data_IF_186589354276
#
_entry.id   IF_186589354276
#
_cell.length_a   1.000
_cell.length_b   1.000
_cell.length_c   1.000
_cell.angle_alpha   90.00
_cell.angle_beta   90.00
_cell.angle_gamma   90.00
#
_symmetry.space_group_name_H-M   'P 1'
#
loop_
_entity.id
_entity.type
_entity.pdbx_description
1 polymer ?
#
# COMPACT_ATOMS: atom_id res chain seq x y z
N UNK A 1 14.45 -5.53 -7.76
CA UNK A 1 13.82 -3.88 -7.51
C UNK A 1 12.60 -4.04 -6.72
N UNK A 2 12.10 -3.76 -5.49
CA UNK A 2 10.55 -3.61 -5.20
C UNK A 2 10.02 -2.53 -5.76
N UNK A 3 9.43 -2.52 -6.31
CA UNK A 3 8.23 -1.14 -7.37
C UNK A 3 7.36 -0.95 -6.42
N UNK A 4 6.37 0.14 -6.42
CA UNK A 4 5.41 0.53 -6.30
C UNK A 4 4.10 -0.89 -6.40
N UNK A 5 4.27 -1.21 -7.73
CA UNK A 5 3.36 -3.04 -8.11
C UNK A 5 3.47 -3.99 -7.72
N UNK A 6 4.91 -4.01 -7.08
CA UNK A 6 5.77 -5.64 -6.20
C UNK A 6 4.52 -5.16 -4.98
N UNK A 7 4.92 -4.20 -4.37
CA UNK A 7 3.84 -4.24 -2.92
C UNK A 7 2.31 -3.87 -3.50
N UNK A 8 1.58 -3.52 -4.33
CA UNK A 8 0.24 -3.65 -5.04
C UNK A 8 0.04 -5.20 -4.67
N UNK A 9 1.22 -6.01 -5.47
CA UNK A 9 0.28 -7.59 -6.13
C UNK A 9 0.81 -8.42 -4.51
N UNK A 10 1.97 -7.81 -3.73
CA UNK A 10 1.86 -8.55 -1.82
C UNK A 10 0.96 -7.88 -1.05
N UNK A 11 0.07 -6.95 -1.56
CA UNK A 11 -0.88 -6.29 -0.72
C UNK A 11 -2.17 -7.04 -1.07
N UNK A 12 -2.52 -6.85 -2.66
CA UNK A 12 -3.48 -8.27 -2.91
C UNK A 12 -3.40 -9.56 -2.64
N UNK A 13 -2.35 -10.08 -2.11
CA UNK A 13 -2.13 -11.33 -1.97
C UNK A 13 -2.95 -11.74 -0.10
N UNK A 14 -3.16 -10.60 0.57
CA UNK A 14 -3.27 -10.16 1.50
C UNK A 14 -4.87 -10.16 1.47
N UNK A 15 -5.79 -11.13 1.85
CA UNK A 15 -7.15 -11.50 2.44
C UNK A 15 -7.44 -9.99 3.23
N UNK A 16 -8.89 -9.25 2.54
CA UNK A 16 -9.69 -8.49 3.58
C UNK A 16 -8.54 -7.14 2.99
N UNK A 17 -7.66 -6.85 1.54
CA UNK A 17 -6.63 -5.74 1.87
C UNK A 17 -7.51 -4.65 0.06
N UNK A 18 -8.37 -3.65 0.56
CA UNK A 18 -7.93 -2.38 -0.10
C UNK A 18 -6.65 -1.40 0.19
N UNK A 19 -6.66 -0.82 -1.40
CA UNK A 19 -6.20 0.21 -1.94
C UNK A 19 -6.72 1.51 -1.63
N UNK A 20 -6.72 2.48 -1.12
CA UNK A 20 -7.15 3.84 -0.92
C UNK A 20 -6.09 4.61 -1.24
N UNK A 21 -6.45 4.42 -3.12
CA UNK A 21 -5.39 5.98 -3.88
C UNK A 21 -5.85 7.51 -3.75
N UNK A 22 -5.16 7.69 -2.48
CA UNK A 22 -5.35 9.39 -2.14
C UNK A 22 -4.50 10.33 -3.14
N UNK A 23 -4.80 10.18 -4.20
CA UNK A 23 -4.27 11.80 -4.81
C UNK A 23 -2.26 11.68 -5.35
N UNK A 24 -1.78 11.38 -4.19
CA UNK A 24 -0.20 11.13 -3.99
C UNK A 24 0.62 10.26 -3.28
N UNK A 25 -0.49 9.50 -2.32
CA UNK A 25 -0.16 8.25 -1.44
C UNK A 25 -1.03 7.17 -1.97
N UNK A 26 -0.85 6.07 -1.69
CA UNK A 26 -1.37 4.70 -2.01
C UNK A 26 -1.16 3.78 -0.49
N UNK A 27 -2.77 4.42 -0.05
CA UNK A 27 -2.94 3.58 1.61
C UNK A 27 -2.84 2.36 1.04
N UNK A 28 -2.60 0.96 1.67
CA UNK A 28 -3.27 -0.20 1.81
C UNK A 28 -3.61 -0.57 2.93
N UNK A 29 -5.47 -0.55 3.85
CA UNK A 29 -5.88 -1.33 4.60
C UNK A 29 -5.89 -2.53 4.35
N UNK A 30 -6.43 -3.19 5.49
CA UNK A 30 -6.41 -4.90 6.19
C UNK A 30 -7.43 -4.25 7.27
N UNK A 31 -8.69 -4.93 6.38
CA UNK A 31 -10.12 -5.41 7.96
C UNK A 31 -10.09 -4.29 8.71
N UNK A 32 -10.36 -2.82 7.97
CA UNK A 32 -10.44 -1.68 7.80
C UNK A 32 -9.55 -1.18 8.79
N UNK A 33 -8.57 -1.78 8.63
CA UNK A 33 -6.93 -1.03 9.46
C UNK A 33 -6.30 -0.25 8.14
N UNK A 34 -5.58 0.75 8.57
CA UNK A 34 -4.36 1.09 7.41
C UNK A 34 -3.17 0.41 8.29
N UNK A 35 -2.70 -0.75 6.95
CA UNK A 35 -1.47 -1.03 7.62
C UNK A 35 0.11 -0.25 6.83
N UNK A 36 -0.33 -0.05 5.99
CA UNK A 36 0.75 0.53 5.05
C UNK A 36 0.56 1.70 4.01
N UNK A 37 1.21 2.55 4.01
CA UNK A 37 1.31 3.89 3.34
C UNK A 37 2.42 3.80 2.01
N UNK A 38 2.33 3.69 1.00
CA UNK A 38 2.98 3.63 -0.35
C UNK A 38 3.34 5.87 -0.62
N UNK A 39 4.30 5.88 -0.13
CA UNK A 39 4.90 7.51 -0.64
C UNK A 39 5.54 7.33 -2.16
N UNK A 40 4.82 7.43 -3.14
CA UNK A 40 5.73 7.14 -4.85
C UNK A 40 6.45 8.17 -4.80
N UNK A 41 6.26 9.34 -4.44
CA UNK A 41 6.98 10.33 -4.23
C UNK A 41 8.21 10.43 -3.50
N UNK A 42 8.20 9.84 -2.55
CA UNK A 42 9.54 9.01 -1.61
C UNK A 42 9.94 7.76 -2.13
N UNK A 43 9.38 6.83 -2.93
CA UNK A 43 9.73 6.11 -2.75
C UNK A 43 9.88 4.64 -1.74
N UNK A 44 9.18 5.43 -0.67
CA UNK A 44 9.20 4.91 0.49
C UNK A 44 7.45 3.93 0.93
N UNK A 45 8.02 3.45 1.81
CA UNK A 45 6.68 2.42 2.01
C UNK A 45 6.45 2.64 3.88
N UNK A 46 5.62 3.43 3.90
CA UNK A 46 5.36 3.49 5.88
C UNK A 46 4.45 2.36 6.29
N UNK A 47 5.19 1.29 6.68
CA UNK A 47 4.14 0.50 7.56
C UNK A 47 3.58 1.02 9.04
N UNK A 48 2.96 1.04 9.72
CA UNK A 48 1.92 1.16 10.55
C UNK A 48 1.28 -0.12 11.82
#
# INVERSE_FOLDING_TARGET
MVTSATVREQALEFEDTTEEPHFEKTSFRVKNKIFATLDESKHQVVLK
#
